data_IF_124492730133
#
_entry.id   IF_124492730133
#
_cell.length_a   1.000
_cell.length_b   1.000
_cell.length_c   1.000
_cell.angle_alpha   90.00
_cell.angle_beta   90.00
_cell.angle_gamma   90.00
#
_symmetry.space_group_name_H-M   'P 1'
#
loop_
_entity.id
_entity.type
_entity.pdbx_description
1 polymer ?
#
# COMPACT_ATOMS: atom_id res chain seq x y z
N UNK A 1 -30.45 19.69 47.17
CA UNK A 1 -29.30 19.53 45.89
C UNK A 1 -27.88 20.13 46.27
N UNK A 2 -27.25 19.10 45.77
CA UNK A 2 -27.36 17.70 44.84
C UNK A 2 -26.48 16.90 45.69
N UNK A 3 -26.73 15.34 45.18
CA UNK A 3 -26.03 14.58 45.84
C UNK A 3 -25.84 13.37 44.33
N UNK A 4 -24.20 13.69 44.09
CA UNK A 4 -23.91 12.94 43.32
C UNK A 4 -22.12 13.14 42.71
N UNK A 5 -21.35 12.36 43.87
CA UNK A 5 -20.23 12.53 43.33
C UNK A 5 -19.89 11.48 42.58
N UNK A 6 -19.19 12.10 41.23
CA UNK A 6 -18.96 11.18 40.52
C UNK A 6 -17.15 10.81 40.95
N UNK A 7 -17.09 9.29 41.28
CA UNK A 7 -16.02 8.98 41.28
C UNK A 7 -15.37 8.79 40.21
N UNK A 8 -13.80 9.20 39.77
CA UNK A 8 -12.84 9.30 38.90
C UNK A 8 -12.32 7.73 38.49
N UNK A 9 -12.95 6.99 37.19
CA UNK A 9 -12.53 5.94 37.58
C UNK A 9 -10.86 5.45 37.42
N UNK A 10 -10.04 4.95 38.23
CA UNK A 10 -8.89 5.12 38.23
C UNK A 10 -8.62 4.42 36.79
N UNK A 11 -7.65 5.01 36.03
CA UNK A 11 -7.15 4.61 34.68
C UNK A 11 -5.94 3.28 35.22
N UNK A 12 -6.55 1.87 34.47
CA UNK A 12 -5.87 0.82 34.97
C UNK A 12 -4.44 1.26 34.33
N UNK A 13 -3.49 0.70 35.06
CA UNK A 13 -2.05 1.14 34.56
C UNK A 13 -1.99 0.04 33.73
N UNK A 14 -0.62 0.67 32.54
CA UNK A 14 -0.51 0.45 31.48
C UNK A 14 0.00 -0.92 31.28
N UNK A 15 -0.90 -1.87 30.90
CA UNK A 15 -0.64 -3.45 30.76
C UNK A 15 0.52 -3.72 29.96
N UNK A 16 1.31 -4.34 30.47
CA UNK A 16 3.31 -4.37 29.50
C UNK A 16 2.50 -5.14 28.31
N UNK A 17 3.48 -5.17 27.35
CA UNK A 17 3.15 -5.72 25.85
C UNK A 17 2.66 -6.59 25.97
N UNK A 18 2.12 -7.38 25.63
CA UNK A 18 1.80 -8.92 25.69
C UNK A 18 2.97 -9.90 24.25
N UNK A 19 3.59 -10.23 24.65
CA UNK A 19 4.54 -10.95 23.66
C UNK A 19 4.07 -10.82 22.10
N UNK A 20 2.87 -11.60 22.57
CA UNK A 20 2.15 -11.99 20.65
C UNK A 20 1.70 -10.42 20.13
N UNK A 21 1.75 -9.04 20.72
CA UNK A 21 1.47 -7.97 20.17
C UNK A 21 2.90 -7.52 19.97
N UNK A 22 4.02 -7.75 20.60
CA UNK A 22 5.25 -7.53 19.84
C UNK A 22 5.49 -8.03 19.17
N UNK A 23 5.63 -9.74 18.67
CA UNK A 23 5.37 -10.49 17.71
C UNK A 23 4.81 -10.23 16.56
N UNK A 24 3.16 -9.96 16.78
CA UNK A 24 2.92 -9.16 15.33
C UNK A 24 3.35 -7.88 15.14
N UNK A 25 3.41 -7.19 15.45
CA UNK A 25 4.01 -5.40 15.31
C UNK A 25 5.56 -5.87 14.72
N UNK A 26 6.34 -6.74 14.73
CA UNK A 26 7.83 -7.09 13.80
C UNK A 26 7.33 -6.49 12.51
N UNK A 27 8.49 -5.66 12.12
CA UNK A 27 8.74 -5.76 10.55
C UNK A 27 7.48 -5.07 10.04
N UNK A 28 6.61 -3.84 11.01
CA UNK A 28 5.18 -3.55 10.35
C UNK A 28 5.87 -2.68 9.38
N UNK A 29 4.61 -1.67 8.55
CA UNK A 29 4.71 -0.95 7.67
C UNK A 29 3.86 -0.09 8.04
N UNK A 30 3.68 1.34 7.57
CA UNK A 30 3.29 2.40 7.67
C UNK A 30 2.80 3.02 6.14
N UNK A 31 1.81 3.69 6.15
CA UNK A 31 1.65 4.45 4.62
C UNK A 31 1.16 5.90 5.17
N UNK A 32 1.46 6.80 4.26
CA UNK A 32 1.43 8.24 3.91
C UNK A 32 0.94 8.88 2.68
N UNK A 33 0.68 10.17 3.09
CA UNK A 33 0.33 10.53 1.84
C UNK A 33 1.68 11.97 2.10
N UNK A 34 1.97 12.70 0.73
CA UNK A 34 2.71 13.57 0.51
C UNK A 34 2.44 14.87 1.88
N UNK A 35 1.44 14.94 1.80
CA UNK A 35 0.59 16.25 2.57
C UNK A 35 0.45 15.95 4.37
N UNK A 36 0.80 14.85 4.70
CA UNK A 36 1.19 13.97 5.81
C UNK A 36 2.43 14.31 5.92
N UNK A 37 3.25 13.94 4.99
CA UNK A 37 4.50 13.40 5.77
C UNK A 37 5.40 15.03 5.70
N UNK A 38 4.95 16.15 4.83
CA UNK A 38 5.21 17.49 5.44
C UNK A 38 5.09 17.69 6.45
N UNK A 39 4.00 17.56 7.40
CA UNK A 39 3.80 17.59 8.60
C UNK A 39 4.61 16.69 9.48
N UNK A 40 5.12 15.96 9.29
CA UNK A 40 6.34 15.24 10.11
C UNK A 40 7.93 16.04 9.91
N UNK A 41 8.01 16.66 10.99
CA UNK A 41 9.54 17.08 11.08
C UNK A 41 10.74 15.76 10.83
N UNK A 42 10.79 14.91 11.68
CA UNK A 42 11.47 13.99 11.81
C UNK A 42 11.04 12.59 11.84
N UNK A 43 10.68 11.69 11.04
CA UNK A 43 10.45 10.55 10.33
C UNK A 43 11.17 9.45 11.27
N UNK A 44 12.26 9.86 11.71
CA UNK A 44 13.58 8.33 12.29
C UNK A 44 13.11 8.32 13.79
N UNK A 45 12.45 9.90 14.27
CA UNK A 45 11.93 9.97 15.53
C UNK A 45 11.27 8.88 15.97
N UNK A 46 10.29 8.80 14.95
CA UNK A 46 8.70 8.02 15.52
C UNK A 46 9.02 6.38 14.82
N UNK A 47 9.91 6.10 13.97
CA UNK A 47 9.90 4.90 13.46
C UNK A 47 11.12 4.63 13.51
N UNK A 48 11.09 2.89 13.30
CA UNK A 48 12.40 2.69 13.67
C UNK A 48 13.26 2.28 11.88
N UNK A 49 14.62 2.63 11.74
CA UNK A 49 14.91 2.37 10.89
C UNK A 49 15.09 1.07 9.98
N UNK A 50 14.90 1.46 8.61
CA UNK A 50 14.39 0.37 7.72
C UNK A 50 12.76 0.08 7.44
N UNK A 51 12.02 0.78 8.21
CA UNK A 51 11.22 0.58 7.99
C UNK A 51 10.49 0.45 6.73
N UNK A 52 9.12 -0.21 6.60
CA UNK A 52 8.75 0.38 4.86
C UNK A 52 7.63 1.37 5.23
N UNK A 53 7.69 2.59 4.37
CA UNK A 53 6.95 3.64 4.48
C UNK A 53 5.88 3.38 2.68
N UNK A 54 4.88 3.52 2.44
CA UNK A 54 4.00 3.47 2.18
C UNK A 54 3.75 4.79 1.73
N UNK A 55 3.79 5.04 0.05
CA UNK A 55 3.10 6.80 -0.42
C UNK A 55 2.21 6.47 -1.06
N UNK A 56 0.60 7.04 -0.65
CA UNK A 56 -0.09 6.75 -1.07
C UNK A 56 -0.66 7.73 -2.56
N UNK A 57 -0.17 7.80 -3.45
CA UNK A 57 -0.86 8.62 -4.85
C UNK A 57 -2.16 8.40 -4.75
N UNK A 58 -2.88 9.66 -4.77
CA UNK A 58 -4.56 9.78 -5.20
C UNK A 58 -4.53 10.93 -6.25
N UNK A 59 -5.59 10.86 -6.78
CA UNK A 59 -5.36 11.91 -8.16
C UNK A 59 -5.70 13.39 -7.57
N UNK A 60 -5.04 14.02 -8.21
CA UNK A 60 -4.76 15.46 -7.76
C UNK A 60 -3.28 15.87 -7.02
N UNK A 61 -2.98 15.00 -6.92
CA UNK A 61 -1.36 14.32 -6.22
C UNK A 61 -0.18 14.81 -7.32
N UNK A 62 0.69 15.94 -7.75
CA UNK A 62 1.55 15.92 -8.13
C UNK A 62 2.78 15.00 -8.04
N UNK A 63 3.17 14.25 -9.67
CA UNK A 63 3.80 13.21 -9.31
C UNK A 63 5.76 14.09 -8.44
N UNK A 64 5.17 15.19 -8.62
CA UNK A 64 6.79 15.86 -8.04
C UNK A 64 6.90 15.62 -6.47
N UNK A 65 5.37 15.86 -5.66
CA UNK A 65 5.23 15.83 -4.37
C UNK A 65 5.61 14.23 -3.85
N UNK A 66 5.09 13.58 -4.87
CA UNK A 66 5.44 12.03 -4.75
C UNK A 66 6.92 11.74 -4.43
N UNK A 67 7.54 12.08 -5.15
CA UNK A 67 9.01 11.64 -5.60
C UNK A 67 9.60 12.10 -4.67
N UNK A 68 9.54 14.07 -4.35
CA UNK A 68 10.00 14.77 -3.08
C UNK A 68 9.99 13.65 -2.03
N UNK A 69 8.26 13.63 -1.19
CA UNK A 69 8.42 12.42 -0.60
C UNK A 69 8.98 11.28 -0.10
N UNK A 70 9.33 10.79 -1.68
CA UNK A 70 10.14 9.44 -1.42
C UNK A 70 11.02 9.78 -1.54
N UNK A 71 12.36 10.53 -1.75
CA UNK A 71 13.62 11.27 -2.08
C UNK A 71 13.74 11.47 -0.25
N UNK A 72 13.19 11.72 0.28
CA UNK A 72 12.87 12.34 1.75
C UNK A 72 13.36 11.45 2.35
N UNK A 73 12.30 9.89 2.45
CA UNK A 73 12.06 9.17 3.37
C UNK A 73 13.22 7.94 2.90
N UNK A 74 13.78 8.25 1.84
CA UNK A 74 14.95 7.52 1.76
C UNK A 74 16.31 7.79 2.29
N UNK A 75 16.22 9.38 1.91
CA UNK A 75 16.84 9.39 2.79
C UNK A 75 17.58 9.75 4.12
N UNK A 76 16.18 9.74 4.58
CA UNK A 76 15.81 9.20 6.34
C UNK A 76 16.24 7.61 6.78
N UNK A 77 16.67 6.90 6.28
CA UNK A 77 16.82 5.08 5.79
C UNK A 77 15.78 4.41 5.56
N UNK A 78 14.61 4.94 5.21
CA UNK A 78 13.58 4.08 5.51
C UNK A 78 13.01 3.03 3.62
N UNK A 79 12.37 1.59 3.63
CA UNK A 79 12.35 1.42 2.46
C UNK A 79 10.84 2.17 2.32
N UNK A 80 11.27 2.87 1.13
CA UNK A 80 9.84 3.44 0.64
C UNK A 80 9.58 2.92 -0.58
N UNK A 81 7.71 2.80 -0.81
CA UNK A 81 7.12 1.89 -1.76
C UNK A 81 5.90 2.73 -2.37
N UNK A 82 5.68 3.87 -3.23
CA UNK A 82 4.80 4.27 -4.06
C UNK A 82 4.06 3.88 -4.26
N UNK A 83 2.96 4.37 -4.10
CA UNK A 83 1.61 3.81 -5.30
C UNK A 83 1.73 4.25 -7.04
N UNK A 84 1.07 3.35 -7.49
CA UNK A 84 1.16 3.39 -9.16
C UNK A 84 -0.14 3.12 -9.15
N UNK A 85 -1.20 3.80 -9.20
CA UNK A 85 -2.69 4.01 -9.37
C UNK A 85 -2.80 4.02 -10.82
N UNK A 86 -3.03 2.65 -11.63
CA UNK A 86 -3.16 2.60 -13.20
C UNK A 86 -3.62 3.98 -13.91
N UNK A 87 -5.36 4.44 -13.25
CA UNK A 87 -6.04 4.94 -13.80
C UNK A 87 -6.44 6.36 -14.01
N UNK A 88 -4.87 6.83 -13.06
CA UNK A 88 -4.12 8.19 -13.06
C UNK A 88 -2.65 8.29 -14.51
N UNK A 89 -2.52 7.40 -14.84
CA UNK A 89 -1.63 7.13 -15.01
C UNK A 89 -1.91 6.96 -16.80
N UNK A 90 -1.24 7.99 -17.75
CA UNK A 90 -2.19 8.07 -19.31
C UNK A 90 -2.05 7.16 -20.23
N UNK A 91 -0.39 6.63 -20.34
CA UNK A 91 0.41 5.97 -20.70
C UNK A 91 1.69 5.18 -20.61
N UNK A 92 1.81 4.07 -21.02
CA UNK A 92 3.20 3.41 -20.82
C UNK A 92 4.37 4.11 -21.07
N UNK A 93 4.95 5.56 -21.61
CA UNK A 93 5.48 6.68 -21.36
C UNK A 93 5.59 7.24 -20.60
N UNK A 94 4.47 7.54 -19.97
CA UNK A 94 4.03 8.34 -18.79
C UNK A 94 4.56 7.03 -17.56
N UNK A 95 4.08 5.99 -17.45
CA UNK A 95 4.65 5.16 -16.47
C UNK A 95 6.43 4.90 -16.52
N UNK A 96 6.90 4.85 -17.65
CA UNK A 96 8.19 4.60 -17.35
C UNK A 96 9.43 5.61 -17.20
N UNK A 97 8.58 6.92 -17.24
CA UNK A 97 8.70 8.28 -17.04
C UNK A 97 9.12 8.47 -15.13
N UNK A 98 7.65 7.83 -14.62
CA UNK A 98 7.52 8.25 -13.43
C UNK A 98 8.23 6.82 -12.26
N UNK A 99 8.45 5.85 -13.29
CA UNK A 99 9.87 4.90 -12.73
C UNK A 99 11.36 5.55 -12.60
N UNK A 100 11.03 6.02 -13.57
CA UNK A 100 12.52 6.53 -13.68
C UNK A 100 12.70 8.30 -12.92
N UNK A 101 12.18 8.75 -12.97
CA UNK A 101 12.09 9.71 -11.36
C UNK A 101 12.23 9.47 -10.14
N UNK A 102 11.24 8.09 -9.53
CA UNK A 102 11.55 7.13 -8.27
C UNK A 102 13.30 6.47 -8.48
N UNK A 103 13.86 6.22 -9.32
CA UNK A 103 14.81 5.81 -9.44
C UNK A 103 15.89 6.62 -8.91
N UNK A 104 15.92 7.33 -10.05
CA UNK A 104 16.95 8.86 -9.85
C UNK A 104 16.43 9.66 -8.92
N UNK A 105 16.22 9.73 -8.44
CA UNK A 105 15.68 10.79 -7.32
C UNK A 105 15.67 10.23 -5.61
N UNK A 106 15.16 9.01 -6.14
CA UNK A 106 15.01 8.92 -4.76
C UNK A 106 15.09 7.17 -4.30
N UNK A 107 16.18 6.27 -5.13
CA UNK A 107 16.15 4.63 -5.28
C UNK A 107 15.02 4.00 -4.67
N UNK A 108 13.80 4.39 -5.12
CA UNK A 108 12.94 3.33 -5.12
C UNK A 108 12.84 2.27 -6.12
N UNK A 109 12.87 1.26 -5.01
CA UNK A 109 13.08 -0.18 -5.88
C UNK A 109 11.30 -1.29 -5.59
N UNK A 110 10.64 -0.71 -4.56
CA UNK A 110 9.55 -1.08 -4.65
C UNK A 110 8.11 -0.50 -5.00
N UNK A 111 7.24 -0.90 -5.15
CA UNK A 111 5.66 -0.37 -5.45
C UNK A 111 4.95 -1.26 -4.92
N UNK A 112 3.35 -0.38 -4.75
CA UNK A 112 2.23 -0.68 -4.56
C UNK A 112 1.48 -0.43 -5.83
N UNK A 113 0.91 -1.81 -6.38
CA UNK A 113 0.19 -1.20 -7.67
C UNK A 113 -1.26 -2.13 -8.07
N UNK A 114 -1.99 -0.73 -8.15
CA UNK A 114 -3.26 -0.21 -7.68
C UNK A 114 -4.26 0.19 -8.79
N UNK A 115 -5.07 -0.15 -9.14
CA UNK A 115 -5.94 0.58 -10.08
C UNK A 115 -6.60 1.96 -10.34
N UNK A 116 -6.64 2.45 -8.71
CA UNK A 116 -6.90 3.62 -8.96
C UNK A 116 -8.24 3.97 -8.78
N UNK A 117 -8.90 4.70 -7.78
CA UNK A 117 -10.14 5.47 -6.54
C UNK A 117 -10.72 5.93 -8.05
N UNK A 118 -10.60 6.71 -9.13
CA UNK A 118 -11.14 7.44 -10.20
C UNK A 118 -11.89 6.07 -10.76
N UNK A 119 -13.09 6.34 -11.70
CA UNK A 119 -14.05 5.84 -12.37
C UNK A 119 -13.54 5.79 -13.81
N UNK A 120 -13.32 6.71 -14.34
CA UNK A 120 -12.87 6.51 -15.76
C UNK A 120 -11.75 7.42 -15.77
N UNK A 121 -11.00 6.04 -15.81
CA UNK A 121 -9.05 6.45 -16.63
C UNK A 121 -9.00 7.44 -17.58
N UNK A 122 -7.81 8.05 -16.63
CA UNK A 122 -7.30 9.25 -17.66
C UNK A 122 -6.93 8.80 -19.14
N UNK A 123 -6.53 7.65 -19.18
CA UNK A 123 -5.25 6.90 -20.64
C UNK A 123 -5.72 5.49 -20.51
N UNK A 124 -5.11 4.65 -20.97
CA UNK A 124 -4.42 3.26 -21.29
C UNK A 124 -4.55 2.55 -20.29
N UNK A 125 -4.39 2.67 -18.95
CA UNK A 125 -4.71 1.62 -18.66
C UNK A 125 -5.98 1.64 -17.14
N UNK A 126 -6.70 0.66 -17.03
CA UNK A 126 -7.87 0.75 -16.48
C UNK A 126 -7.61 -0.20 -15.27
N UNK A 127 -6.34 -1.01 -15.35
CA UNK A 127 -6.38 -1.82 -14.22
C UNK A 127 -4.83 -2.06 -13.68
N UNK A 128 -4.36 -2.63 -12.32
CA UNK A 128 -2.71 -2.94 -12.34
C UNK A 128 -2.10 -4.06 -12.78
N UNK A 129 -2.78 -4.74 -13.38
CA UNK A 129 -2.67 -5.85 -14.37
C UNK A 129 -1.64 -5.52 -15.90
N UNK A 130 -2.65 -4.38 -15.90
CA UNK A 130 -2.01 -3.69 -17.47
C UNK A 130 -0.70 -3.34 -17.15
N UNK A 131 -0.55 -1.97 -15.96
CA UNK A 131 1.06 -1.74 -15.02
C UNK A 131 1.76 -3.03 -15.09
N UNK A 132 1.79 -3.59 -14.38
CA UNK A 132 2.57 -4.91 -14.53
C UNK A 132 2.81 -5.94 -15.41
N UNK A 133 2.10 -5.50 -16.98
CA UNK A 133 2.47 -6.39 -18.47
C UNK A 133 3.42 -5.79 -19.14
N UNK A 134 3.82 -4.66 -18.81
CA UNK A 134 4.57 -3.41 -19.53
C UNK A 134 5.97 -3.76 -19.34
N UNK A 135 6.11 -4.93 -18.84
CA UNK A 135 7.62 -5.15 -17.93
C UNK A 135 8.00 -4.13 -17.38
N UNK A 136 8.40 -2.82 -17.01
CA UNK A 136 8.77 -1.83 -17.07
C UNK A 136 9.42 -1.38 -15.82
N UNK A 137 8.18 -2.51 -14.90
CA UNK A 137 9.21 -2.89 -13.29
C UNK A 137 10.06 -3.68 -13.20
N UNK A 138 10.48 -4.72 -14.13
CA UNK A 138 11.45 -5.48 -13.90
C UNK A 138 12.74 -5.20 -14.96
N UNK A 139 12.33 -4.43 -16.06
CA UNK A 139 13.19 -3.82 -17.11
C UNK A 139 14.39 -2.69 -16.01
N UNK A 140 13.59 -2.08 -15.42
CA UNK A 140 14.48 -1.25 -14.32
C UNK A 140 14.35 -1.51 -12.75
N UNK A 141 14.58 -2.74 -12.41
CA UNK A 141 14.74 -3.80 -11.74
C UNK A 141 14.64 -3.51 -10.27
N UNK A 142 12.73 -3.58 -9.85
CA UNK A 142 11.93 -3.42 -8.83
C UNK A 142 12.22 -4.72 -8.39
N UNK A 143 12.69 -4.63 -6.95
CA UNK A 143 13.02 -6.16 -6.03
C UNK A 143 11.74 -6.71 -5.25
N UNK A 144 10.55 -5.70 -5.32
CA UNK A 144 9.38 -5.66 -4.46
C UNK A 144 8.00 -5.26 -5.48
N UNK A 145 7.54 -6.17 -5.77
CA UNK A 145 6.03 -5.51 -6.42
C UNK A 145 4.49 -6.14 -5.11
N UNK A 146 3.78 -5.16 -4.47
CA UNK A 146 3.21 -5.41 -3.48
C UNK A 146 1.85 -5.29 -4.98
N UNK A 147 0.44 -5.95 -4.24
CA UNK A 147 -0.79 -5.63 -4.71
C UNK A 147 -1.57 -5.29 -3.60
N UNK A 148 -2.98 -4.84 -4.62
CA UNK A 148 -4.32 -4.61 -3.52
C UNK A 148 -4.92 -6.01 -3.58
N UNK A 149 -5.37 -6.44 -2.13
CA UNK A 149 -6.34 -7.74 -1.77
C UNK A 149 -7.41 -7.34 -1.22
N UNK A 150 -8.61 -7.85 -1.54
CA UNK A 150 -10.12 -7.74 -1.17
C UNK A 150 -10.83 -8.64 -0.17
N UNK A 151 -10.43 -8.85 1.24
CA UNK A 151 -10.84 -9.83 1.57
C UNK A 151 -12.44 -10.12 1.71
N UNK A 152 -13.09 -8.87 2.05
CA UNK A 152 -14.76 -8.30 1.70
C UNK A 152 -15.09 -8.26 0.29
N UNK A 153 -14.51 -8.49 -0.69
CA UNK A 153 -14.90 -8.52 -2.21
C UNK A 153 -14.54 -6.87 -2.70
N UNK A 154 -14.86 -6.62 -3.19
CA UNK A 154 -14.98 -5.56 -4.50
C UNK A 154 -15.56 -4.93 -5.03
N UNK A 155 -16.99 -3.99 -4.98
CA UNK A 155 -18.35 -3.64 -5.25
C UNK A 155 -17.86 -2.55 -6.97
N UNK A 156 -16.25 -2.36 -6.94
CA UNK A 156 -16.21 -1.74 -7.84
C UNK A 156 -15.31 -2.61 -9.10
N UNK A 157 -15.44 -3.70 -8.53
CA UNK A 157 -15.04 -4.46 -10.03
C UNK A 157 -16.40 -5.68 -9.90
N UNK A 158 -16.58 -6.17 -8.55
CA UNK A 158 -18.16 -7.54 -8.65
C UNK A 158 -19.68 -6.61 -8.31
N UNK A 159 -19.95 -5.79 -9.08
CA UNK A 159 -20.96 -4.98 -8.53
C UNK A 159 -22.44 -5.41 -7.89
N UNK A 160 -22.36 -6.88 -8.30
CA UNK A 160 -23.64 -7.99 -7.71
C UNK A 160 -22.75 -8.37 -6.34
N UNK A 161 -21.94 -7.62 -5.65
CA UNK A 161 -21.22 -8.33 -4.49
C UNK A 161 -20.91 -9.63 -4.49
N UNK A 162 -20.72 -10.39 -5.62
CA UNK A 162 -19.73 -11.63 -5.87
C UNK A 162 -18.32 -11.02 -6.14
N UNK A 163 -17.86 -12.04 -6.37
CA UNK A 163 -16.01 -12.18 -5.64
C UNK A 163 -15.37 -12.88 -7.47
N UNK A 164 -16.11 -12.94 -8.22
CA UNK A 164 -15.76 -13.72 -9.68
C UNK A 164 -14.23 -12.91 -10.09
N UNK A 165 -14.71 -11.91 -10.42
CA UNK A 165 -13.61 -11.00 -11.07
C UNK A 165 -12.14 -10.09 -10.18
N UNK A 166 -12.66 -10.30 -8.41
CA UNK A 166 -11.90 -9.82 -7.85
C UNK A 166 -10.68 -11.23 -7.43
N UNK A 167 -11.64 -12.32 -7.41
CA UNK A 167 -10.67 -13.44 -7.00
C UNK A 167 -9.98 -14.12 -8.63
N UNK A 168 -10.20 -13.50 -9.52
CA UNK A 168 -9.68 -14.07 -10.66
C UNK A 168 -8.39 -12.57 -11.25
N UNK A 169 -8.79 -11.69 -10.74
CA UNK A 169 -7.65 -10.85 -10.68
C UNK A 169 -6.70 -11.14 -9.61
N UNK A 170 -6.47 -11.47 -8.46
CA UNK A 170 -5.85 -12.08 -7.34
C UNK A 170 -4.82 -13.06 -7.99
N UNK A 171 -5.84 -14.37 -8.49
CA UNK A 171 -5.28 -15.44 -9.14
C UNK A 171 -4.29 -15.04 -10.38
N UNK A 172 -4.39 -13.83 -11.30
CA UNK A 172 -3.64 -13.23 -12.33
C UNK A 172 -2.34 -12.83 -11.53
N UNK A 173 -2.50 -11.49 -10.52
CA UNK A 173 -0.94 -11.25 -10.00
C UNK A 173 -0.17 -12.77 -9.22
N UNK A 174 -1.58 -13.68 -8.53
CA UNK A 174 -0.43 -14.45 -8.33
C UNK A 174 0.36 -15.40 -9.12
N UNK A 175 -0.25 -15.96 -10.34
CA UNK A 175 0.11 -16.64 -11.54
C UNK A 175 1.48 -15.45 -11.84
N UNK A 176 1.42 -13.90 -11.76
CA UNK A 176 2.61 -13.19 -12.41
C UNK A 176 3.53 -13.34 -11.73
N UNK A 177 4.18 -14.29 -10.46
CA UNK A 177 5.19 -14.31 -9.72
C UNK A 177 6.08 -14.90 -10.75
N UNK A 178 5.34 -16.09 -11.35
CA UNK A 178 6.45 -16.67 -12.20
C UNK A 178 6.87 -16.12 -13.16
N UNK A 179 6.37 -14.96 -13.34
CA UNK A 179 7.26 -13.74 -14.65
C UNK A 179 8.32 -12.99 -14.08
N UNK A 180 8.46 -12.60 -12.74
CA UNK A 180 9.21 -11.27 -12.37
C UNK A 180 10.03 -12.22 -11.27
N UNK A 181 11.21 -11.56 -11.02
CA UNK A 181 12.04 -11.74 -10.11
C UNK A 181 11.88 -10.91 -9.06
N UNK A 182 10.86 -10.37 -8.77
CA UNK A 182 10.20 -9.33 -8.00
C UNK A 182 9.45 -10.39 -6.53
N UNK A 183 9.66 -10.04 -5.56
CA UNK A 183 9.50 -10.62 -4.48
C UNK A 183 7.77 -9.63 -4.43
N UNK A 184 6.96 -10.89 -4.31
CA UNK A 184 5.25 -10.24 -4.14
C UNK A 184 4.82 -10.25 -3.04
N UNK A 185 3.55 -9.54 -2.58
CA UNK A 185 2.85 -9.69 -1.50
C UNK A 185 1.77 -9.08 -1.62
N UNK A 186 0.76 -9.08 -0.62
CA UNK A 186 -0.86 -8.95 -1.03
C UNK A 186 -0.87 -7.27 -0.18
N UNK A 187 -1.49 -6.37 -0.11
CA UNK A 187 -1.70 -5.21 0.66
C UNK A 187 -3.63 -5.52 0.74
N UNK A 188 -4.03 -5.62 2.11
CA UNK A 188 -5.55 -5.80 2.02
C UNK A 188 -5.95 -4.34 2.27
N UNK A 189 -7.51 -4.13 1.50
CA UNK A 189 -8.14 -2.95 2.05
C UNK A 189 -8.43 -3.54 3.51
N UNK A 190 -8.53 -1.95 4.24
CA UNK A 190 -8.45 -2.14 6.23
C UNK A 190 -9.93 -2.95 6.36
N UNK A 191 -10.12 -3.40 7.40
CA UNK A 191 -11.03 -4.03 7.93
C UNK A 191 -11.49 -4.20 9.24
N UNK A 192 -12.51 -4.27 9.63
CA UNK A 192 -12.50 -3.80 10.95
C UNK A 192 -13.10 -5.20 11.81
N UNK A 193 -13.01 -6.03 11.26
CA UNK A 193 -13.43 -7.70 11.58
C UNK A 193 -12.53 -8.42 11.39
N UNK A 194 -11.24 -9.61 12.15
CA UNK A 194 -10.40 -10.10 11.89
C UNK A 194 -10.96 -11.52 11.51
N UNK A 195 -12.46 -11.85 12.12
CA UNK A 195 -12.21 -12.81 10.84
C UNK A 195 -12.55 -12.85 9.35
N UNK A 196 -13.18 -11.92 8.61
CA UNK A 196 -12.97 -12.31 7.12
C UNK A 196 -11.91 -12.14 6.46
N UNK A 197 -11.19 -11.39 7.28
CA UNK A 197 -9.19 -11.37 6.88
C UNK A 197 -8.81 -12.89 7.12
N UNK A 198 -8.85 -13.61 8.28
CA UNK A 198 -8.81 -15.07 8.65
C UNK A 198 -8.85 -16.18 7.26
N UNK A 199 -10.93 -15.95 7.33
CA UNK A 199 -11.17 -16.60 6.03
C UNK A 199 -10.36 -16.75 4.42
N UNK A 200 -11.01 -15.21 4.31
CA UNK A 200 -10.13 -14.87 3.08
C UNK A 200 -8.38 -15.84 2.52
N UNK A 201 -7.58 -15.18 4.24
CA UNK A 201 -6.45 -15.79 3.76
C UNK A 201 -6.35 -17.23 3.49
N UNK A 202 -6.58 -17.98 4.60
CA UNK A 202 -6.72 -19.58 4.24
C UNK A 202 -7.18 -19.91 2.89
N UNK A 203 -8.31 -19.30 2.55
CA UNK A 203 -9.04 -19.47 1.20
C UNK A 203 -8.25 -19.67 -0.08
N UNK A 204 -7.35 -18.48 -0.08
CA UNK A 204 -5.92 -18.64 -0.79
C UNK A 204 -4.84 -19.73 -0.74
N UNK A 205 -4.64 -20.31 0.09
CA UNK A 205 -3.73 -21.47 0.34
C UNK A 205 -4.33 -22.88 -0.07
N UNK A 206 -5.58 -22.71 -0.48
CA UNK A 206 -6.48 -24.25 -0.85
C UNK A 206 -6.03 -24.67 -2.03
#
# INVERSE_FOLDING_TARGET
MALLNFRKKETPAPQAPVAEVEALLKDYSIEVMPRTAEKVEDFRALLPEGTRVYIAHIDGTPIEDMVATAARLNADGFKVMPHFPARIIKDRATLADWIARYQGEADVRQALLLAGGVTAPVGDFTDSMQLMETGLFDEAGFTRLHVAGHPEGNRDIDADGGRLNVDAALKWKNDFQTRTDAEMAIATQFAFEAQPIIEWADSLKA
#
